data_IF_162575151428
#
_entry.id   IF_162575151428
#
_cell.length_a   1.000
_cell.length_b   1.000
_cell.length_c   1.000
_cell.angle_alpha   90.00
_cell.angle_beta   90.00
_cell.angle_gamma   90.00
#
_symmetry.space_group_name_H-M   'P 1'
#
loop_
_entity.id
_entity.type
_entity.pdbx_description
1 polymer ?
#
# COMPACT_ATOMS: atom_id res chain seq x y z
N UNK A 1 21.62 13.31 -6.12
CA UNK A 1 21.66 11.68 -6.77
C UNK A 1 21.12 10.20 -6.04
N UNK A 2 20.26 11.08 -4.95
CA UNK A 2 19.37 10.05 -4.01
C UNK A 2 18.05 9.25 -4.51
N UNK A 3 17.49 10.25 -5.37
CA UNK A 3 16.25 9.40 -6.11
C UNK A 3 16.51 8.08 -7.07
N UNK A 4 17.69 8.17 -7.50
CA UNK A 4 17.84 7.14 -8.52
C UNK A 4 18.52 5.97 -7.48
N UNK A 5 18.87 6.15 -6.40
CA UNK A 5 18.91 4.83 -5.62
C UNK A 5 18.08 4.44 -5.10
N UNK A 6 16.96 5.33 -4.82
CA UNK A 6 15.49 4.86 -3.69
C UNK A 6 15.07 4.31 -5.13
N UNK A 7 14.92 4.68 -6.06
CA UNK A 7 14.56 3.78 -7.20
C UNK A 7 14.58 2.36 -7.58
N UNK A 8 16.34 2.23 -7.18
CA UNK A 8 16.59 0.35 -7.48
C UNK A 8 16.33 -0.63 -6.14
N UNK A 9 16.09 0.35 -5.10
CA UNK A 9 15.77 -0.50 -4.07
C UNK A 9 14.30 -0.79 -4.14
N UNK A 10 13.43 -0.49 -4.68
CA UNK A 10 11.57 -0.34 -5.36
C UNK A 10 11.90 -1.30 -6.18
N UNK A 11 11.36 -2.98 -5.92
CA UNK A 11 10.96 -3.85 -6.88
C UNK A 11 9.87 -2.91 -7.92
N UNK A 12 9.99 -3.21 -8.94
CA UNK A 12 9.06 -2.06 -10.27
C UNK A 12 8.08 -2.32 -10.01
N UNK A 13 6.96 -3.54 -9.20
CA UNK A 13 5.17 -3.01 -8.61
C UNK A 13 5.14 -2.86 -7.30
N UNK A 14 6.15 -2.50 -6.67
CA UNK A 14 5.93 -2.02 -5.48
C UNK A 14 5.14 -0.71 -5.02
N UNK A 15 3.99 -0.77 -4.84
CA UNK A 15 3.05 0.46 -4.52
C UNK A 15 3.57 0.69 -2.71
N UNK A 16 3.49 2.62 -2.57
CA UNK A 16 4.00 2.50 -1.22
C UNK A 16 3.43 2.19 -0.28
N UNK A 17 2.07 1.61 -0.68
CA UNK A 17 1.67 1.03 0.30
C UNK A 17 0.70 -0.19 -0.53
N UNK A 18 0.33 -1.25 0.42
CA UNK A 18 0.30 -2.53 -0.42
C UNK A 18 -1.14 -3.25 0.71
N UNK A 19 -1.61 -3.65 0.57
CA UNK A 19 -2.91 -4.93 1.40
C UNK A 19 -2.95 -6.33 1.09
N UNK A 20 -3.34 -6.87 2.19
CA UNK A 20 -2.97 -8.51 1.91
C UNK A 20 -4.26 -9.16 2.96
N UNK A 21 -5.15 -10.11 2.35
CA UNK A 21 -5.98 -10.54 3.03
C UNK A 21 -5.07 -11.31 4.46
N UNK A 22 -6.13 -11.16 5.73
CA UNK A 22 -5.87 -11.58 7.00
C UNK A 22 -5.24 -13.11 6.93
N UNK A 23 -5.86 -13.85 5.92
CA UNK A 23 -5.67 -15.57 6.05
C UNK A 23 -5.01 -16.05 4.66
N UNK A 24 -4.93 -14.92 4.29
CA UNK A 24 -3.89 -15.21 2.85
C UNK A 24 -4.94 -15.75 1.57
N UNK A 25 -4.71 -15.68 0.68
CA UNK A 25 -5.50 -16.53 -0.45
C UNK A 25 -5.58 -15.51 -1.65
N UNK A 26 -6.49 -15.12 -2.96
CA UNK A 26 -6.73 -14.64 -3.32
C UNK A 26 -7.05 -13.40 -3.19
N UNK A 27 -7.12 -12.49 -3.44
CA UNK A 27 -7.74 -11.00 -2.61
C UNK A 27 -9.14 -10.79 -3.24
N UNK A 28 -9.57 -11.22 -4.58
CA UNK A 28 -10.91 -11.01 -5.19
C UNK A 28 -12.00 -11.71 -4.54
N UNK A 29 -11.42 -12.89 -4.07
CA UNK A 29 -12.78 -14.01 -3.25
C UNK A 29 -13.52 -13.84 -2.34
N UNK A 30 -12.74 -12.30 -1.43
CA UNK A 30 -13.09 -11.93 0.33
C UNK A 30 -13.54 -10.88 0.10
N UNK A 31 -14.16 -10.35 -0.27
CA UNK A 31 -14.16 -8.91 0.10
C UNK A 31 -14.68 -8.05 0.82
N UNK A 32 -15.49 -8.89 2.00
CA UNK A 32 -15.68 -8.82 3.37
C UNK A 32 -15.04 -9.38 4.40
N UNK A 33 -13.53 -10.02 4.13
CA UNK A 33 -12.28 -10.22 4.85
C UNK A 33 -11.47 -9.14 5.38
N UNK A 34 -11.04 -8.91 7.08
CA UNK A 34 -10.05 -7.86 6.80
C UNK A 34 -8.81 -8.27 6.17
N UNK A 35 -8.51 -6.90 6.38
CA UNK A 35 -6.93 -7.20 5.40
C UNK A 35 -5.92 -6.24 6.17
N UNK A 36 -4.59 -6.96 5.87
CA UNK A 36 -3.58 -6.37 6.77
C UNK A 36 -2.90 -5.29 5.95
N UNK A 37 -3.03 -4.11 5.99
CA UNK A 37 -2.29 -2.75 5.39
C UNK A 37 -0.85 -3.04 5.83
N UNK A 38 0.05 -2.66 4.84
CA UNK A 38 1.45 -2.77 4.71
C UNK A 38 1.99 -1.27 4.17
N UNK A 39 2.86 -0.98 4.80
CA UNK A 39 3.81 0.27 4.29
C UNK A 39 5.11 0.12 3.85
N UNK A 40 5.63 0.70 3.25
CA UNK A 40 6.96 0.54 2.30
C UNK A 40 7.44 1.68 3.86
N UNK A 41 8.66 1.29 4.20
CA UNK A 41 9.38 2.32 5.51
C UNK A 41 10.77 2.60 4.44
N UNK A 42 11.62 2.42 2.57
CA UNK A 42 12.39 2.78 2.40
C UNK A 42 13.32 1.36 2.66
N UNK A 43 12.97 0.73 3.60
CA UNK A 43 13.55 -1.00 3.73
C UNK A 43 13.00 -2.03 3.74
N UNK A 44 11.88 -2.01 4.19
CA UNK A 44 10.86 -3.69 4.37
C UNK A 44 9.25 -2.85 4.31
N UNK A 45 8.08 -3.68 3.77
CA UNK A 45 7.15 -3.81 4.37
C UNK A 45 6.28 -3.85 5.70
N UNK A 46 6.03 -2.47 6.61
CA UNK A 46 6.11 -3.24 7.90
C UNK A 46 4.25 -2.79 7.85
N UNK A 47 3.79 -3.47 8.82
CA UNK A 47 2.39 -3.98 9.32
C UNK A 47 1.61 -2.36 9.67
N UNK A 48 1.59 -1.91 9.14
CA UNK A 48 0.96 -0.35 9.65
C UNK A 48 -0.91 -0.26 9.96
N UNK A 49 -1.52 -1.34 10.22
CA UNK A 49 -3.05 -1.42 10.65
C UNK A 49 -3.54 -2.77 10.04
N UNK A 50 -4.80 -2.27 10.37
CA UNK A 50 -6.06 -3.51 9.09
C UNK A 50 -7.51 -2.74 8.96
N UNK A 51 -7.86 -2.92 7.82
CA UNK A 51 -8.89 -2.40 7.52
C UNK A 51 -9.95 -3.58 7.44
N UNK A 52 -11.17 -3.16 7.72
CA UNK A 52 -12.39 -4.62 8.21
C UNK A 52 -13.08 -4.93 6.42
N UNK A 53 -12.28 -4.38 5.48
CA UNK A 53 -12.78 -5.24 3.88
C UNK A 53 -12.09 -4.47 3.03
N UNK A 54 -12.05 -5.06 1.70
CA UNK A 54 -11.12 -5.02 1.00
C UNK A 54 -11.60 -3.40 -0.02
N UNK A 55 -12.81 -2.77 -0.08
CA UNK A 55 -13.26 -1.43 -0.45
C UNK A 55 -12.05 -0.42 0.38
N UNK A 56 -12.40 -0.55 1.82
CA UNK A 56 -11.60 0.27 2.76
C UNK A 56 -9.92 0.25 2.27
N UNK A 57 -9.46 -0.99 2.43
CA UNK A 57 -8.01 -1.55 1.68
C UNK A 57 -7.55 -0.58 0.58
N UNK A 58 -8.11 -0.87 -0.66
CA UNK A 58 -8.10 -0.21 -1.88
C UNK A 58 -8.05 1.49 -1.52
N UNK A 59 -9.21 1.94 -0.85
CA UNK A 59 -9.17 3.26 -0.63
C UNK A 59 -7.90 3.89 0.52
N UNK A 60 -7.29 2.99 1.19
CA UNK A 60 -5.91 3.15 1.78
C UNK A 60 -4.89 3.29 0.91
N UNK A 61 -4.63 2.12 -0.02
CA UNK A 61 -4.06 2.15 -1.28
C UNK A 61 -3.69 2.91 -2.20
N UNK A 62 -4.87 3.48 -2.11
CA UNK A 62 -4.87 4.81 -3.00
C UNK A 62 -4.26 6.07 -2.42
N UNK A 63 -4.63 6.18 -1.41
CA UNK A 63 -4.48 6.90 -0.20
C UNK A 63 -6.07 8.53 -0.47
N UNK A 64 -5.71 9.19 0.23
CA UNK A 64 -6.95 10.68 0.17
C UNK A 64 -6.15 10.84 -1.39
N UNK A 65 -6.85 11.61 -2.00
CA UNK A 65 -6.61 12.48 -3.35
C UNK A 65 -5.55 13.64 -2.64
N UNK A 66 -3.84 13.01 -3.69
CA UNK A 66 -2.84 14.44 -2.75
C UNK A 66 -3.34 15.31 -2.94
N UNK A 67 -3.54 16.44 -1.85
CA UNK A 67 -3.84 17.95 -2.31
C UNK A 67 -2.43 18.03 -3.13
N UNK A 68 -2.70 19.02 -4.00
CA UNK A 68 -1.87 19.21 -5.24
C UNK A 68 -1.02 19.38 -4.60
N UNK A 69 0.40 19.14 -5.04
CA UNK A 69 1.48 19.98 -5.60
C UNK A 69 1.56 21.55 -5.55
N UNK A 70 1.97 22.62 -4.66
CA UNK A 70 1.81 23.86 -5.53
C UNK A 70 2.56 23.83 -6.84
N UNK A 71 1.82 23.96 -7.63
CA UNK A 71 2.68 24.43 -9.01
C UNK A 71 3.54 25.83 -8.37
N UNK A 72 4.58 25.56 -9.05
CA UNK A 72 5.52 26.58 -9.65
C UNK A 72 4.74 27.97 -9.82
#
# INVERSE_FOLDING_TARGET
MLAAYHKRRRPPMDVYRRHRPAHGGAAHLRPDEPRVLGQWNDFTCIVVGTAPNLATAQAWETGPPSDGDPAV
#
